data_IF_747965669483
#
_entry.id   IF_747965669483
#
_cell.length_a   1.000
_cell.length_b   1.000
_cell.length_c   1.000
_cell.angle_alpha   90.00
_cell.angle_beta   90.00
_cell.angle_gamma   90.00
#
_symmetry.space_group_name_H-M   'P 1'
#
loop_
_entity.id
_entity.type
_entity.pdbx_description
1 polymer ?
#
# COMPACT_ATOMS: atom_id res chain seq x y z
N UNK A 1 -6.80 16.22 -17.22
CA UNK A 1 -6.36 14.82 -17.37
C UNK A 1 -6.81 14.20 -16.21
N UNK A 2 -6.92 13.17 -15.96
CA UNK A 2 -7.51 12.66 -14.37
C UNK A 2 -6.28 11.44 -14.26
N UNK A 3 -5.96 11.31 -13.02
CA UNK A 3 -4.93 10.21 -12.74
C UNK A 3 -5.34 9.78 -11.37
N UNK A 4 -6.05 9.39 -10.76
CA UNK A 4 -6.43 9.02 -9.25
C UNK A 4 -6.90 7.86 -9.34
N UNK A 5 -6.44 6.70 -8.00
CA UNK A 5 -7.15 5.91 -7.13
C UNK A 5 -6.91 5.99 -6.15
N UNK A 6 -7.90 5.40 -5.36
CA UNK A 6 -8.18 4.79 -3.83
C UNK A 6 -8.29 3.36 -3.34
N UNK A 7 -7.42 2.82 -3.04
CA UNK A 7 -7.58 2.06 -2.14
C UNK A 7 -7.32 1.51 -0.61
N UNK A 8 -7.80 0.82 -0.97
CA UNK A 8 -8.26 0.01 1.03
C UNK A 8 -7.74 -1.24 0.89
N UNK A 9 -7.07 -1.30 2.48
CA UNK A 9 -5.78 -2.54 1.95
C UNK A 9 -4.99 -2.56 3.40
N UNK A 10 -5.26 -4.11 3.30
CA UNK A 10 -4.14 -4.05 5.00
C UNK A 10 -2.58 -4.12 4.44
N UNK A 11 -1.71 -3.62 5.84
CA UNK A 11 -0.27 -3.50 5.31
C UNK A 11 0.43 -4.54 5.05
N UNK A 12 1.09 -5.27 4.70
CA UNK A 12 1.94 -6.73 4.39
C UNK A 12 3.51 -6.66 5.28
N UNK A 13 3.37 -5.66 5.86
CA UNK A 13 5.17 -5.94 6.05
C UNK A 13 5.42 -4.36 7.03
N UNK A 14 5.84 -4.34 7.26
CA UNK A 14 6.92 -3.59 8.54
C UNK A 14 6.66 -2.06 8.13
N UNK A 15 6.18 -1.28 7.61
CA UNK A 15 6.79 0.16 6.88
C UNK A 15 8.18 0.58 7.30
N UNK A 16 9.09 0.73 6.23
CA UNK A 16 10.34 0.88 6.90
C UNK A 16 10.84 2.56 5.88
N UNK A 17 11.38 3.57 6.80
CA UNK A 17 12.09 4.84 6.34
C UNK A 17 13.69 4.91 5.33
N UNK A 18 13.45 4.54 4.10
CA UNK A 18 14.69 4.73 3.25
C UNK A 18 14.64 6.61 3.08
N UNK A 19 15.67 6.59 3.37
CA UNK A 19 16.43 8.18 3.10
C UNK A 19 17.48 8.40 1.89
N UNK A 20 17.66 8.83 1.21
CA UNK A 20 18.33 9.46 0.04
C UNK A 20 18.34 10.57 -0.19
N UNK A 21 19.49 11.27 -0.29
CA UNK A 21 19.37 12.36 -0.98
C UNK A 21 18.99 13.37 0.02
N UNK A 22 18.65 13.23 1.18
CA UNK A 22 17.74 14.31 2.02
C UNK A 22 16.50 14.14 1.68
N UNK A 23 15.54 12.91 1.10
CA UNK A 23 14.46 12.73 0.63
C UNK A 23 14.19 11.54 1.31
N UNK A 24 12.90 11.09 2.32
CA UNK A 24 12.41 10.09 2.60
C UNK A 24 11.50 9.30 2.04
N UNK A 25 11.60 8.23 1.56
CA UNK A 25 9.99 7.62 1.00
C UNK A 25 10.12 6.27 1.80
N UNK A 26 9.44 5.59 1.56
CA UNK A 26 8.67 4.10 2.34
C UNK A 26 7.87 2.81 0.98
N UNK A 27 8.23 2.17 1.14
CA UNK A 27 7.43 1.27 -0.12
C UNK A 27 6.86 0.78 0.90
N UNK A 28 4.98 0.47 0.48
CA UNK A 28 4.24 0.39 1.42
C UNK A 28 3.46 -1.15 0.63
N UNK A 29 3.58 -1.86 0.62
CA UNK A 29 2.52 -3.48 0.13
C UNK A 29 1.23 -3.25 0.81
N UNK A 30 0.21 -3.31 0.39
CA UNK A 30 -1.00 -3.79 0.27
C UNK A 30 -1.58 -4.52 0.07
N UNK A 31 -2.24 -5.54 0.83
CA UNK A 31 -2.99 -6.56 0.95
C UNK A 31 -4.33 -5.97 0.03
N UNK A 32 -4.79 -6.72 -0.73
CA UNK A 32 -6.73 -5.86 -1.66
C UNK A 32 -7.27 -6.96 -2.24
N UNK A 33 -8.16 -7.98 -1.04
CA UNK A 33 -8.80 -8.68 -2.02
C UNK A 33 -9.70 -8.24 -3.01
N UNK A 34 -10.13 -9.44 -3.62
CA UNK A 34 -10.50 -8.85 -5.13
C UNK A 34 -12.24 -8.88 -4.80
N UNK A 35 -12.88 -8.39 -5.25
CA UNK A 35 -14.29 -8.19 -4.80
C UNK A 35 -15.53 -9.31 -5.54
N UNK A 36 -14.50 -10.34 -6.22
CA UNK A 36 -15.23 -11.48 -7.36
C UNK A 36 -14.46 -12.71 -6.81
N UNK A 37 -15.20 -13.72 -6.73
CA UNK A 37 -14.38 -15.07 -6.69
C UNK A 37 -14.17 -15.58 -8.08
N UNK A 38 -12.68 -16.44 -7.99
CA UNK A 38 -11.56 -16.90 -8.92
C UNK A 38 -12.92 -18.33 -9.67
N UNK A 39 -12.23 -18.75 -10.39
CA UNK A 39 -13.14 -20.60 -10.78
C UNK A 39 -13.11 -21.75 -9.65
N UNK A 40 -12.09 -21.44 -8.69
CA UNK A 40 -12.17 -22.55 -7.61
C UNK A 40 -13.17 -22.09 -6.42
N UNK A 41 -14.21 -20.93 -6.53
CA UNK A 41 -14.87 -19.95 -5.18
C UNK A 41 -13.91 -19.42 -4.37
N UNK A 42 -12.65 -19.14 -4.64
CA UNK A 42 -11.70 -18.20 -3.79
C UNK A 42 -11.64 -17.03 -4.04
N UNK A 43 -11.94 -16.10 -3.49
CA UNK A 43 -11.44 -14.38 -3.27
C UNK A 43 -9.92 -14.49 -3.50
N UNK A 44 -9.32 -14.20 -4.40
CA UNK A 44 -7.91 -13.62 -5.27
C UNK A 44 -7.50 -12.59 -4.53
N UNK A 45 -6.47 -12.28 -3.93
CA UNK A 45 -5.70 -10.87 -3.49
C UNK A 45 -4.69 -10.82 -4.23
N UNK A 46 -4.89 -9.07 -4.04
CA UNK A 46 -4.05 -8.50 -5.01
C UNK A 46 -3.03 -7.62 -4.04
N UNK A 47 -1.68 -7.77 -4.30
CA UNK A 47 -0.65 -7.28 -3.49
C UNK A 47 0.09 -5.78 -4.11
N UNK A 48 -0.44 -5.00 -3.81
CA UNK A 48 -0.48 -3.48 -4.58
C UNK A 48 1.07 -2.66 -3.68
N UNK A 49 1.96 -2.01 -4.52
CA UNK A 49 2.73 -1.55 -3.96
C UNK A 49 2.66 -0.01 -4.29
N UNK A 50 2.84 0.91 -2.85
CA UNK A 50 2.64 2.29 -3.02
C UNK A 50 3.89 2.58 -2.42
N UNK A 51 4.31 3.93 -3.11
CA UNK A 51 5.34 4.72 -2.75
C UNK A 51 4.95 5.74 -1.97
N UNK A 52 5.34 6.22 -0.43
CA UNK A 52 5.21 7.34 -0.13
C UNK A 52 6.13 8.46 0.61
N UNK A 53 5.73 9.38 0.40
CA UNK A 53 7.58 10.39 0.62
C UNK A 53 7.49 11.19 1.73
N UNK A 54 8.73 11.89 2.05
CA UNK A 54 8.26 12.77 3.08
C UNK A 54 7.71 12.75 4.18
N UNK A 55 7.07 13.77 4.53
CA UNK A 55 5.96 13.74 5.85
C UNK A 55 4.85 12.65 6.09
N UNK A 56 4.50 11.97 5.17
CA UNK A 56 3.82 11.06 4.63
C UNK A 56 4.38 9.51 4.71
N UNK A 57 5.23 9.62 4.59
CA UNK A 57 6.35 8.31 4.86
C UNK A 57 6.36 8.36 6.63
N UNK A 58 7.34 9.50 7.05
CA UNK A 58 7.14 9.41 8.71
C UNK A 58 6.19 9.17 9.13
N UNK A 59 4.84 9.69 8.92
CA UNK A 59 3.81 9.49 9.64
C UNK A 59 3.45 7.76 9.69
N UNK A 60 3.14 7.30 8.41
CA UNK A 60 3.13 5.96 8.46
C UNK A 60 3.82 5.02 9.06
N UNK A 61 5.27 5.22 8.96
CA UNK A 61 6.11 4.56 10.05
C UNK A 61 5.97 4.82 11.00
N UNK A 62 5.87 5.50 11.68
CA UNK A 62 5.78 6.11 13.27
C UNK A 62 4.15 5.24 13.44
N UNK A 63 3.05 5.26 13.05
CA UNK A 63 1.54 4.94 13.86
C UNK A 63 0.88 3.82 12.77
N UNK A 64 1.66 3.73 11.97
CA UNK A 64 1.16 2.54 11.23
C UNK A 64 2.05 0.85 11.20
N UNK A 65 2.13 -0.40 11.46
CA UNK A 65 2.32 -1.74 11.39
C UNK A 65 1.42 -2.53 10.55
N UNK A 66 1.89 -3.80 10.42
CA UNK A 66 1.77 -4.81 9.95
C UNK A 66 0.49 -5.27 9.91
N UNK A 67 -0.42 -5.36 9.55
CA UNK A 67 -2.01 -5.78 9.35
C UNK A 67 -2.64 -4.84 9.47
N UNK A 68 -2.30 -3.33 9.91
CA UNK A 68 -3.23 -2.48 10.03
C UNK A 68 -4.28 -2.07 8.40
N UNK A 69 -4.98 -1.88 8.55
CA UNK A 69 -5.96 -1.30 7.75
C UNK A 69 -5.88 0.26 7.60
N UNK A 70 -5.69 0.06 5.94
CA UNK A 70 -5.53 1.43 5.86
C UNK A 70 -6.36 2.31 4.25
N UNK A 71 -6.68 3.10 4.30
CA UNK A 71 -7.16 3.99 3.17
C UNK A 71 -6.12 4.78 2.12
N UNK A 72 -5.59 4.15 0.89
CA UNK A 72 -4.65 5.57 0.16
C UNK A 72 -5.64 5.65 -0.99
N UNK A 73 -5.20 7.72 -1.20
CA UNK A 73 -5.35 8.06 -2.32
C UNK A 73 -4.27 8.35 -2.90
N UNK A 74 -4.20 8.23 -4.08
CA UNK A 74 -2.92 8.55 -4.81
C UNK A 74 -3.18 8.59 -6.56
N UNK A 75 -2.00 8.35 -7.02
CA UNK A 75 -2.01 8.18 -8.49
C UNK A 75 -1.26 7.07 -9.11
N UNK A 76 -1.48 6.84 -10.20
CA UNK A 76 -0.45 5.72 -10.70
C UNK A 76 0.36 6.40 -11.29
N UNK A 77 1.67 5.89 -11.34
CA UNK A 77 2.67 6.60 -12.08
C UNK A 77 4.19 5.32 -13.00
N UNK A 78 4.37 5.70 -13.98
CA UNK A 78 4.79 4.38 -14.60
C UNK A 78 6.60 4.29 -14.77
N UNK A 79 7.16 3.37 -14.19
CA UNK A 79 8.69 3.43 -13.87
C UNK A 79 9.14 2.44 -15.03
N UNK A 80 10.69 3.07 -15.89
CA UNK A 80 10.97 2.03 -16.91
C UNK A 80 12.17 1.53 -16.10
N UNK A 81 12.43 0.55 -15.68
CA UNK A 81 13.26 -0.54 -15.66
C UNK A 81 14.37 -1.32 -16.06
N UNK A 82 15.37 -1.03 -16.50
CA UNK A 82 16.36 -1.43 -17.39
C UNK A 82 17.10 -2.69 -16.45
N UNK A 83 16.31 -3.96 -17.02
CA UNK A 83 17.01 -5.48 -16.44
C UNK A 83 17.54 -6.41 -17.62
N UNK A 84 18.36 -6.63 -17.65
CA UNK A 84 19.40 -7.42 -18.57
C UNK A 84 19.20 -6.93 -20.20
N UNK A 85 19.42 -5.54 -20.01
CA UNK A 85 19.72 -4.94 -21.40
C UNK A 85 18.36 -4.57 -21.87
N UNK A 86 17.30 -4.84 -21.56
CA UNK A 86 15.72 -4.29 -21.75
C UNK A 86 14.96 -3.65 -21.00
N UNK A 87 14.39 -2.76 -21.36
CA UNK A 87 13.52 -1.76 -20.70
C UNK A 87 12.02 -2.32 -20.50
N UNK A 88 12.23 -2.62 -19.17
CA UNK A 88 10.63 -2.30 -18.73
C UNK A 88 9.56 -1.79 -17.96
N UNK A 89 8.81 -1.11 -18.58
CA UNK A 89 7.20 -0.37 -17.47
C UNK A 89 6.73 -1.26 -16.51
N UNK A 90 7.41 -0.47 -15.24
CA UNK A 90 6.26 -1.23 -14.19
C UNK A 90 5.27 0.17 -13.76
N UNK A 91 3.94 -0.24 -12.89
CA UNK A 91 3.44 0.53 -12.49
C UNK A 91 3.38 0.69 -11.41
N UNK A 92 3.27 1.98 -10.51
CA UNK A 92 3.38 2.38 -9.52
C UNK A 92 2.46 3.20 -8.60
N UNK A 93 2.03 2.94 -7.43
CA UNK A 93 1.01 4.17 -6.82
C UNK A 93 1.86 4.75 -5.94
N UNK A 94 1.52 6.46 -6.22
CA UNK A 94 2.16 7.03 -5.52
C UNK A 94 1.32 7.74 -4.56
N UNK A 95 0.99 7.63 -3.37
CA UNK A 95 -0.10 7.99 -2.41
C UNK A 95 0.29 9.74 -2.20
N UNK A 96 -0.51 10.07 -2.06
CA UNK A 96 -0.91 11.48 -2.22
C UNK A 96 -1.65 11.61 -0.65
N UNK A 97 -2.31 10.61 0.02
CA UNK A 97 -2.91 10.89 1.33
C UNK A 97 -3.36 8.91 2.21
N UNK A 98 -2.64 9.72 3.42
CA UNK A 98 -3.11 7.69 4.19
C UNK A 98 -4.27 7.84 4.94
N UNK A 99 -5.29 7.57 4.94
CA UNK A 99 -6.07 7.40 6.46
C UNK A 99 -6.09 5.87 6.54
N UNK A 100 -5.86 6.36 7.83
CA UNK A 100 -5.73 5.24 8.95
C UNK A 100 -7.14 4.64 9.34
N UNK A 101 -7.31 3.11 9.31
CA UNK A 101 -8.92 2.91 9.15
C UNK A 101 -9.08 2.13 10.40
N UNK A 102 -7.95 0.91 10.97
CA UNK A 102 -8.20 0.00 11.72
C UNK A 102 -7.00 -0.44 12.21
N UNK A 103 -6.72 -0.99 13.25
CA UNK A 103 -5.48 -1.94 13.40
C UNK A 103 -5.72 -3.40 13.48
N UNK A 104 -5.46 -4.08 13.10
CA UNK A 104 -5.64 -6.11 13.14
C UNK A 104 -5.67 -5.71 14.36
N UNK A 105 -4.99 -5.91 15.93
CA UNK A 105 -5.46 -6.23 16.99
C UNK A 105 -6.77 -5.54 17.57
N UNK A 106 -7.22 -4.61 17.45
CA UNK A 106 -8.51 -4.29 17.67
C UNK A 106 -9.84 -4.53 16.74
N UNK A 107 -9.57 -5.40 15.76
CA UNK A 107 -10.37 -5.84 14.75
C UNK A 107 -11.13 -7.40 15.34
N UNK A 108 -9.15 -7.91 16.24
CA UNK A 108 -9.47 -8.91 16.38
C UNK A 108 -10.13 -9.04 18.11
N UNK A 109 -10.06 -8.00 19.11
CA UNK A 109 -10.76 -7.67 20.24
C UNK A 109 -12.48 -7.80 19.63
N UNK A 110 -12.89 -6.75 18.37
CA UNK A 110 -13.96 -6.67 18.26
C UNK A 110 -14.95 -7.95 18.36
N UNK A 111 -14.08 -8.50 17.31
CA UNK A 111 -14.90 -9.57 16.49
C UNK A 111 -14.87 -11.23 17.81
N UNK A 112 -13.78 -10.80 18.84
CA UNK A 112 -14.38 -11.87 20.46
C UNK A 112 -15.32 -10.97 21.43
N UNK A 113 -15.79 -10.05 21.36
CA UNK A 113 -16.94 -9.11 22.01
C UNK A 113 -18.28 -9.92 21.41
N UNK A 114 -18.47 -9.89 19.97
CA UNK A 114 -19.47 -10.56 19.48
C UNK A 114 -19.50 -12.16 19.37
#
# INVERSE_FOLDING_TARGET
MLNQTVIVGRIVGEPKIIEENGKKSSNLVLAVPRSYKNENGEYDTDFLECTIWNGIAESVCEYCKKGDLVGVKGRLESKTIEKDGSNERKMNIVAEKITYLSSKSKDKENDNEL
#
